data_IF_787693365821
#
_entry.id   IF_787693365821
#
_cell.length_a   1.000
_cell.length_b   1.000
_cell.length_c   1.000
_cell.angle_alpha   90.00
_cell.angle_beta   90.00
_cell.angle_gamma   90.00
#
_symmetry.space_group_name_H-M   'P 1'
#
loop_
_entity.id
_entity.type
_entity.pdbx_description
1 polymer ?
#
# COMPACT_ATOMS: atom_id res chain seq x y z
N UNK A 1 -9.57 10.30 -0.10
CA UNK A 1 -7.97 9.32 -0.12
C UNK A 1 -7.80 10.12 -1.20
N UNK A 2 -6.09 10.68 -1.27
CA UNK A 2 -5.51 11.34 -2.40
C UNK A 2 -4.57 10.39 -2.86
N UNK A 3 -4.02 10.70 -4.11
CA UNK A 3 -3.18 9.82 -4.77
C UNK A 3 -1.65 10.79 -4.35
N UNK A 4 -0.95 9.65 -3.49
CA UNK A 4 0.35 10.05 -3.67
C UNK A 4 1.21 10.36 -4.75
N UNK A 5 1.63 11.42 -4.99
CA UNK A 5 2.50 11.75 -5.63
C UNK A 5 3.59 12.99 -5.16
N UNK A 6 5.08 13.09 -6.09
CA UNK A 6 5.77 13.46 -6.11
C UNK A 6 7.63 12.63 -5.10
N UNK A 7 8.10 12.71 -6.11
CA UNK A 7 9.17 12.35 -5.93
C UNK A 7 9.73 12.17 -4.48
N UNK A 8 10.26 13.10 -4.01
CA UNK A 8 10.75 13.40 -2.80
C UNK A 8 9.76 12.93 -1.14
N UNK A 9 8.67 12.68 -1.73
CA UNK A 9 7.95 12.72 -0.69
C UNK A 9 7.63 10.80 -0.70
N UNK A 10 7.76 10.08 -2.10
CA UNK A 10 8.11 8.92 -2.16
C UNK A 10 9.59 8.54 -1.61
N UNK A 11 10.28 9.04 -2.04
CA UNK A 11 11.91 8.54 -1.27
C UNK A 11 11.61 8.75 0.08
N UNK A 12 11.36 10.10 0.95
CA UNK A 12 11.53 10.10 2.42
C UNK A 12 10.70 9.00 2.81
N UNK A 13 9.20 8.56 2.35
CA UNK A 13 8.48 7.13 2.61
C UNK A 13 9.47 5.81 2.94
N UNK A 14 10.42 5.45 1.70
CA UNK A 14 10.96 4.56 1.18
C UNK A 14 12.36 4.64 2.43
N UNK A 15 12.93 5.89 3.15
CA UNK A 15 13.78 5.61 3.89
C UNK A 15 13.61 5.83 5.27
N UNK A 16 12.74 6.90 5.70
CA UNK A 16 11.98 6.72 6.83
C UNK A 16 10.98 6.33 7.31
N UNK A 17 9.85 5.14 6.49
CA UNK A 17 9.02 5.07 6.91
C UNK A 17 8.75 3.47 7.31
N UNK A 18 7.84 3.32 7.93
CA UNK A 18 7.68 1.84 8.84
C UNK A 18 6.81 1.13 7.60
N UNK A 19 6.93 -0.29 7.59
CA UNK A 19 7.30 -1.30 6.60
C UNK A 19 6.27 -2.21 7.30
N UNK A 20 5.38 -3.12 7.09
CA UNK A 20 4.44 -3.88 7.36
C UNK A 20 4.35 -5.06 6.02
N UNK A 21 4.42 -6.43 6.27
CA UNK A 21 4.35 -7.35 4.74
C UNK A 21 3.07 -8.22 5.30
N UNK A 22 2.85 -8.90 3.59
CA UNK A 22 1.34 -9.75 4.19
C UNK A 22 1.98 -10.58 2.83
N UNK A 23 2.93 -11.43 2.55
CA UNK A 23 3.26 -11.58 0.82
C UNK A 23 2.03 -11.89 0.18
N UNK A 24 1.70 -11.69 -1.11
CA UNK A 24 2.59 -11.08 -1.87
C UNK A 24 3.14 -9.11 -2.06
N UNK A 25 2.19 -8.57 -1.07
CA UNK A 25 2.03 -7.53 -0.32
C UNK A 25 2.58 -7.11 0.46
N UNK A 26 3.56 -5.41 0.15
CA UNK A 26 4.28 -5.15 1.45
C UNK A 26 3.27 -3.36 1.06
N UNK A 27 3.67 -3.20 2.18
CA UNK A 27 2.70 -1.31 2.83
C UNK A 27 4.41 -0.59 3.43
N UNK A 28 4.69 0.34 2.78
CA UNK A 28 5.50 1.41 3.62
C UNK A 28 4.74 2.64 3.96
N UNK A 29 4.61 3.23 5.31
CA UNK A 29 4.03 4.74 5.60
C UNK A 29 4.45 5.33 6.79
N UNK A 30 4.13 6.51 6.75
CA UNK A 30 4.50 7.36 7.84
C UNK A 30 3.12 8.32 7.96
N UNK A 31 3.04 8.54 9.25
CA UNK A 31 2.35 9.51 9.75
C UNK A 31 2.14 11.06 9.31
N UNK A 32 0.91 11.70 8.68
CA UNK A 32 1.26 12.58 8.08
C UNK A 32 0.68 13.98 8.52
N UNK A 33 0.76 15.49 8.92
CA UNK A 33 0.08 16.27 8.76
C UNK A 33 -0.80 16.58 7.95
N UNK A 34 -0.72 16.28 6.38
CA UNK A 34 -1.79 16.71 5.71
C UNK A 34 -2.37 15.43 5.38
N UNK A 35 -3.55 15.31 4.48
CA UNK A 35 -4.87 14.21 4.26
C UNK A 35 -3.90 13.16 3.97
N UNK A 36 -5.04 12.00 4.16
CA UNK A 36 -4.31 10.77 3.56
C UNK A 36 -3.88 10.62 2.54
N UNK A 37 -2.74 9.78 1.20
CA UNK A 37 -2.13 9.62 0.22
C UNK A 37 -1.50 8.45 0.66
N UNK A 38 -2.31 7.68 -0.67
CA UNK A 38 -1.82 6.49 -1.14
C UNK A 38 -1.42 6.47 -2.20
N UNK A 39 -0.40 5.36 -2.83
CA UNK A 39 0.28 5.09 -4.04
C UNK A 39 0.44 3.61 -3.63
N UNK A 40 0.37 3.36 -4.92
CA UNK A 40 0.66 1.66 -5.79
C UNK A 40 1.96 1.46 -6.19
N UNK A 41 2.75 0.66 -6.27
CA UNK A 41 3.50 -0.11 -6.96
C UNK A 41 4.10 -1.53 -7.27
N UNK A 42 4.35 -1.99 -8.19
CA UNK A 42 4.60 -2.71 -8.57
C UNK A 42 6.71 -3.44 -8.99
N UNK A 43 6.88 -4.62 -8.82
CA UNK A 43 8.47 -4.35 -8.87
C UNK A 43 8.52 -4.27 -10.17
N UNK A 44 9.95 -3.73 -11.10
CA UNK A 44 10.06 -3.82 -12.44
C UNK A 44 10.90 -5.33 -12.93
N UNK A 45 11.86 -5.90 -11.52
CA UNK A 45 12.26 -7.00 -11.58
C UNK A 45 11.93 -8.05 -11.71
N UNK A 46 10.70 -8.12 -11.07
CA UNK A 46 9.55 -9.45 -11.39
C UNK A 46 8.64 -9.40 -12.35
N UNK A 47 8.17 -8.03 -12.69
CA UNK A 47 7.08 -7.64 -14.17
C UNK A 47 8.08 -6.74 -15.03
N UNK A 48 8.71 -7.43 -15.94
CA UNK A 48 9.38 -6.50 -17.10
C UNK A 48 8.71 -5.86 -17.93
N UNK A 49 7.37 -6.10 -18.37
CA UNK A 49 6.82 -5.71 -19.16
C UNK A 49 5.61 -4.68 -18.53
N UNK A 50 5.20 -3.63 -19.18
CA UNK A 50 4.96 -2.51 -18.42
C UNK A 50 2.66 -2.20 -18.54
N UNK A 51 2.77 -3.51 -19.68
CA UNK A 51 1.23 -3.43 -19.69
C UNK A 51 0.88 -4.86 -18.38
N UNK A 52 1.74 -5.42 -18.32
CA UNK A 52 1.75 -6.56 -16.69
C UNK A 52 1.69 -5.55 -15.47
N UNK A 53 2.49 -4.89 -15.22
CA UNK A 53 3.07 -3.99 -13.99
C UNK A 53 1.82 -3.01 -14.36
N UNK A 54 0.93 -2.06 -15.06
CA UNK A 54 0.07 -1.43 -15.32
C UNK A 54 -1.51 -2.17 -14.95
N UNK A 55 -1.73 -3.50 -15.14
CA UNK A 55 -2.64 -4.66 -15.31
C UNK A 55 -2.81 -4.60 -13.66
N UNK A 56 -1.82 -5.13 -13.09
CA UNK A 56 -1.32 -5.45 -11.73
C UNK A 56 -1.40 -3.93 -11.05
N UNK A 57 -0.77 -3.06 -11.06
CA UNK A 57 -1.66 -1.94 -10.25
C UNK A 57 -2.95 -1.04 -10.25
N UNK A 58 -3.40 -1.47 -11.52
CA UNK A 58 -4.78 -0.94 -11.65
C UNK A 58 -5.64 -1.93 -10.62
N UNK A 59 -5.50 -3.33 -10.74
CA UNK A 59 -6.35 -4.18 -9.52
C UNK A 59 -5.76 -3.74 -8.44
N UNK A 60 -4.52 -3.51 -7.90
CA UNK A 60 -4.71 -3.16 -6.41
C UNK A 60 -4.66 -1.61 -6.07
N UNK A 61 -5.24 -0.88 -6.53
CA UNK A 61 -5.79 0.27 -6.87
C UNK A 61 -7.16 0.23 -6.50
N UNK A 62 -8.22 -0.74 -7.37
CA UNK A 62 -9.55 -0.75 -7.08
C UNK A 62 -9.43 -1.58 -5.38
N UNK A 63 -8.97 -2.48 -5.03
CA UNK A 63 -8.36 -3.34 -3.91
C UNK A 63 -8.19 -2.59 -2.72
N UNK A 64 -7.03 -1.59 -2.99
CA UNK A 64 -6.85 -0.28 -1.86
C UNK A 64 -8.16 0.36 -1.47
N UNK A 65 -8.64 1.00 -2.87
CA UNK A 65 -9.63 1.93 -2.89
C UNK A 65 -10.97 1.33 -1.53
N UNK A 66 -11.51 0.21 -1.71
CA UNK A 66 -11.95 -0.95 -1.05
C UNK A 66 -12.04 -1.33 0.37
N UNK A 67 -10.55 -1.58 0.34
CA UNK A 67 -10.48 -1.86 2.07
C UNK A 67 -10.16 -0.93 2.77
N UNK A 68 -8.76 0.11 2.16
CA UNK A 68 -8.09 0.52 2.79
C UNK A 68 -8.66 2.11 3.41
N UNK A 69 -9.43 2.37 2.84
CA UNK A 69 -10.13 3.82 2.63
C UNK A 69 -11.33 4.13 3.89
N UNK A 70 -11.64 3.11 4.00
CA UNK A 70 -12.51 3.03 5.62
C UNK A 70 -12.32 2.96 6.61
N UNK A 71 -10.07 2.51 7.06
CA UNK A 71 -9.61 2.22 7.63
C UNK A 71 -9.08 3.24 7.89
N UNK A 72 -8.71 3.95 7.05
CA UNK A 72 -8.18 5.55 7.27
C UNK A 72 -8.81 6.33 8.16
N UNK A 73 -10.18 6.56 7.40
CA UNK A 73 -10.85 7.23 7.72
C UNK A 73 -11.54 7.04 9.17
N UNK A 74 -11.31 5.71 9.96
CA UNK A 74 -10.84 5.50 11.31
C UNK A 74 -10.23 6.05 12.14
N UNK A 75 -9.28 6.18 11.33
CA UNK A 75 -7.52 6.57 12.13
C UNK A 75 -7.76 7.85 12.58
N UNK A 76 -6.89 7.95 13.71
CA UNK A 76 -6.66 9.48 14.65
C UNK A 76 -5.50 10.13 13.29
N UNK A 77 -4.82 9.22 13.36
CA UNK A 77 -4.28 10.17 12.06
C UNK A 77 -4.02 9.95 10.59
N UNK A 78 -3.52 10.96 9.98
CA UNK A 78 -3.59 10.70 8.85
C UNK A 78 -2.04 10.21 8.02
N UNK A 79 -1.83 9.49 6.97
CA UNK A 79 -0.75 8.61 6.60
C UNK A 79 -0.68 9.02 5.18
N UNK A 80 0.69 8.78 4.79
CA UNK A 80 1.23 8.54 3.31
C UNK A 80 1.74 6.95 3.40
N UNK A 81 1.38 6.56 2.29
CA UNK A 81 1.49 4.95 1.92
C UNK A 81 1.91 4.70 0.77
N UNK A 82 2.39 3.69 0.88
CA UNK A 82 3.04 3.09 -0.71
C UNK A 82 2.54 1.45 -0.43
N UNK A 83 1.32 1.07 -1.43
CA UNK A 83 1.30 -0.31 -1.22
C UNK A 83 2.13 -1.45 -2.62
N UNK A 84 2.57 -2.24 -2.14
CA UNK A 84 3.37 -2.66 -3.17
C UNK A 84 3.26 -4.34 -3.35
N UNK A 85 3.04 -4.18 -4.72
CA UNK A 85 3.34 -6.06 -5.07
C UNK A 85 4.20 -6.41 -5.08
N UNK A 86 5.02 -7.64 -4.28
CA UNK A 86 6.40 -7.88 -4.75
C UNK A 86 6.25 -9.59 -5.11
N UNK A 87 4.65 -10.26 -5.13
CA UNK A 87 5.04 -11.41 -5.80
C UNK A 87 5.67 -11.40 -7.40
N UNK A 88 5.61 -12.72 -7.89
CA UNK A 88 6.20 -12.90 -9.04
C UNK A 88 4.96 -13.20 -10.14
N UNK A 89 4.08 -13.59 -9.81
CA UNK A 89 3.25 -14.15 -10.56
C UNK A 89 1.87 -13.24 -10.29
N UNK A 90 0.93 -13.34 -11.53
CA UNK A 90 0.13 -12.18 -11.64
C UNK A 90 -1.00 -12.71 -10.62
N UNK A 91 -1.18 -11.83 -10.14
CA UNK A 91 -2.34 -12.18 -8.78
C UNK A 91 -3.83 -11.99 -9.19
N UNK A 92 -4.51 -12.81 -8.79
CA UNK A 92 -5.64 -13.12 -8.84
C UNK A 92 -6.81 -11.99 -7.84
N UNK A 93 -8.04 -11.61 -8.43
CA UNK A 93 -8.30 -10.78 -6.96
C UNK A 93 -8.88 -11.63 -6.06
N UNK A 94 -9.46 -12.85 -6.01
CA UNK A 94 -9.89 -13.40 -5.04
C UNK A 94 -8.62 -13.53 -3.60
N UNK A 95 -7.47 -13.64 -4.43
CA UNK A 95 -6.39 -14.16 -3.74
C UNK A 95 -5.56 -12.28 -3.11
N UNK A 96 -5.52 -12.07 -3.77
CA UNK A 96 -5.61 -10.23 -3.79
C UNK A 96 -5.82 -10.02 -2.13
N UNK A 97 -7.48 -9.76 -2.51
CA UNK A 97 -8.37 -9.25 -1.48
C UNK A 97 -8.08 -10.23 -0.05
N UNK A 98 -8.36 -11.21 -0.06
CA UNK A 98 -7.73 -12.05 1.41
C UNK A 98 -6.20 -11.46 1.99
N UNK A 99 -5.48 -11.49 1.09
CA UNK A 99 -3.65 -10.97 1.26
C UNK A 99 -3.50 -9.26 1.97
N UNK A 100 -4.44 -8.74 1.30
CA UNK A 100 -4.74 -7.39 1.61
C UNK A 100 -5.30 -6.85 3.30
N UNK A 101 -6.43 -7.62 3.06
CA UNK A 101 -7.02 -8.20 4.68
C UNK A 101 -6.17 -8.60 5.36
N UNK A 102 -5.27 -9.27 5.16
CA UNK A 102 -3.88 -9.61 6.65
C UNK A 102 -2.91 -8.31 6.54
N UNK A 103 -2.66 -7.22 5.31
CA UNK A 103 -2.01 -6.24 5.21
C UNK A 103 -2.37 -5.34 6.44
N UNK A 104 -3.66 -4.75 6.25
CA UNK A 104 -4.40 -4.00 6.59
C UNK A 104 -4.58 -3.93 8.31
N UNK A 105 -4.52 -5.88 8.57
CA UNK A 105 -4.78 -5.69 10.03
C UNK A 105 -3.25 -5.77 11.02
N UNK A 106 -2.63 -6.50 9.90
CA UNK A 106 -0.76 -5.89 10.61
C UNK A 106 -0.82 -4.25 10.67
N UNK A 107 -1.09 -3.83 9.54
CA UNK A 107 -0.78 -2.40 9.64
C UNK A 107 -1.67 -1.44 10.68
N UNK A 108 -2.93 -2.09 11.00
CA UNK A 108 -3.77 -1.70 12.42
C UNK A 108 -2.92 -2.10 13.62
N UNK A 109 -2.78 -2.88 13.71
CA UNK A 109 -2.65 -3.91 15.13
C UNK A 109 -1.27 -2.89 15.60
N UNK A 110 -0.09 -2.88 14.88
CA UNK A 110 1.40 -1.81 14.54
C UNK A 110 0.76 -0.47 15.08
N UNK A 111 0.11 0.21 14.56
CA UNK A 111 0.23 1.75 14.85
C UNK A 111 -0.94 1.89 16.24
N UNK A 112 -1.69 0.56 16.49
CA UNK A 112 -2.58 0.41 17.84
C UNK A 112 -1.59 0.46 18.90
N UNK A 113 -0.58 -0.40 18.77
CA UNK A 113 0.80 -0.48 19.54
C UNK A 113 1.92 0.34 19.81
N UNK A 114 1.69 1.24 18.63
CA UNK A 114 2.65 2.48 18.91
C UNK A 114 2.40 3.76 19.49
N UNK A 115 2.81 3.59 21.11
CA UNK A 115 2.36 4.79 21.99
C UNK A 115 3.62 5.27 22.74
#
# INVERSE_FOLDING_TARGET
MKRLKGKKQIEQLFTTGVSVGAFPLRMVYLKSNDKNAVGVSVSKKQFKNAVDRNRIKRLLRVVTEKQLSSVLDQMESNYTLMVLYVGKDMPNTPQLEKQYEYLIKRFHNKEKNEI
#
